data_IF_487494171437
#
_entry.id   IF_487494171437
#
_cell.length_a   1.000
_cell.length_b   1.000
_cell.length_c   1.000
_cell.angle_alpha   90.00
_cell.angle_beta   90.00
_cell.angle_gamma   90.00
#
_symmetry.space_group_name_H-M   'P 1'
#
loop_
_entity.id
_entity.type
_entity.pdbx_description
1 polymer ?
#
# COMPACT_ATOMS: atom_id res chain seq x y z
N UNK A 1 -32.80 -3.21 12.55
CA UNK A 1 -31.64 -3.61 12.16
C UNK A 1 -31.28 -4.22 10.36
N UNK A 2 -30.61 -3.47 10.09
CA UNK A 2 -30.26 -4.05 8.31
C UNK A 2 -29.41 -5.04 8.91
N UNK A 3 -29.96 -6.03 7.70
CA UNK A 3 -29.19 -7.23 7.35
C UNK A 3 -28.96 -6.75 6.72
N UNK A 4 -27.05 -7.20 7.13
CA UNK A 4 -25.96 -7.14 5.86
C UNK A 4 -26.16 -8.52 5.27
N UNK A 5 -26.73 -8.61 3.68
CA UNK A 5 -26.46 -9.29 3.23
C UNK A 5 -25.17 -9.38 2.61
N UNK A 6 -24.04 -10.29 2.51
CA UNK A 6 -22.97 -11.05 2.68
C UNK A 6 -23.19 -11.19 0.92
N UNK A 7 -22.41 -10.21 0.34
CA UNK A 7 -22.29 -10.42 -1.19
C UNK A 7 -21.36 -11.26 -1.27
N UNK A 8 -21.66 -13.03 -1.22
CA UNK A 8 -20.58 -13.55 -2.01
C UNK A 8 -19.82 -13.62 -3.80
N UNK A 9 -18.77 -13.09 -3.72
CA UNK A 9 -18.20 -13.00 -4.99
C UNK A 9 -18.11 -14.75 -5.73
N UNK A 10 -18.66 -14.50 -6.79
CA UNK A 10 -17.99 -15.21 -7.63
C UNK A 10 -16.69 -16.10 -8.09
N UNK A 11 -16.52 -17.16 -8.29
CA UNK A 11 -14.82 -16.94 -8.47
C UNK A 11 -14.32 -16.67 -9.61
N UNK A 12 -15.47 -16.43 -10.87
CA UNK A 12 -14.65 -15.12 -11.41
C UNK A 12 -14.48 -13.76 -11.25
N UNK A 13 -15.43 -13.18 -10.46
CA UNK A 13 -15.29 -11.72 -9.85
C UNK A 13 -14.16 -11.58 -8.59
N UNK A 14 -13.44 -12.85 -8.04
CA UNK A 14 -12.22 -13.06 -7.50
C UNK A 14 -10.51 -13.03 -8.47
N UNK A 15 -11.30 -13.71 -9.63
CA UNK A 15 -10.57 -13.47 -10.99
C UNK A 15 -10.20 -12.45 -11.64
N UNK A 16 -11.30 -11.55 -11.96
CA UNK A 16 -11.14 -10.74 -12.59
C UNK A 16 -10.33 -9.13 -11.40
N UNK A 17 -10.90 -9.32 -10.08
CA UNK A 17 -10.00 -8.40 -9.26
C UNK A 17 -8.86 -9.01 -9.23
N UNK A 18 -8.51 -10.13 -8.82
CA UNK A 18 -6.73 -10.30 -8.56
C UNK A 18 -5.92 -9.70 -10.45
N UNK A 19 -6.92 -9.76 -11.35
CA UNK A 19 -5.95 -9.78 -12.62
C UNK A 19 -6.07 -8.00 -12.70
N UNK A 20 -6.70 -7.30 -12.01
CA UNK A 20 -7.43 -6.06 -12.19
C UNK A 20 -5.98 -5.34 -11.28
N UNK A 21 -5.55 -5.89 -9.97
CA UNK A 21 -4.58 -5.66 -8.99
C UNK A 21 -3.05 -5.59 -9.63
N UNK A 22 -2.84 -6.85 -10.20
CA UNK A 22 -1.60 -7.35 -10.99
C UNK A 22 -1.42 -6.09 -11.83
N UNK A 23 -2.47 -5.84 -12.85
CA UNK A 23 -1.80 -4.65 -14.02
C UNK A 23 -1.84 -3.59 -12.61
N UNK A 24 -2.81 -3.04 -11.32
CA UNK A 24 -2.23 -2.20 -10.82
C UNK A 24 -1.01 -2.31 -10.26
N UNK A 25 -0.71 -3.17 -9.92
CA UNK A 25 1.11 -3.39 -9.46
C UNK A 25 2.10 -2.90 -10.48
N UNK A 26 1.63 -3.29 -11.66
CA UNK A 26 2.83 -3.01 -12.93
C UNK A 26 2.50 -1.93 -13.39
N UNK A 27 1.60 -1.61 -13.49
CA UNK A 27 1.40 0.14 -13.31
C UNK A 27 2.11 1.39 -12.77
N UNK A 28 1.88 1.01 -11.21
CA UNK A 28 2.67 1.47 -10.69
C UNK A 28 4.13 1.07 -10.09
N UNK A 29 4.72 0.27 -10.43
CA UNK A 29 6.18 -0.78 -10.60
C UNK A 29 7.07 0.45 -11.05
N UNK A 30 7.08 1.20 -11.94
CA UNK A 30 8.07 2.34 -11.91
C UNK A 30 7.83 3.43 -11.13
N UNK A 31 6.79 3.76 -10.71
CA UNK A 31 6.51 5.48 -10.02
C UNK A 31 7.40 5.30 -9.00
N UNK A 32 7.96 6.51 -8.81
CA UNK A 32 9.13 7.24 -7.71
C UNK A 32 8.13 7.39 -6.60
N UNK A 33 6.93 8.07 -6.78
CA UNK A 33 6.50 7.67 -5.46
C UNK A 33 4.64 8.12 -5.86
N UNK A 34 3.07 7.28 -5.07
CA UNK A 34 2.10 7.99 -4.94
C UNK A 34 1.51 8.73 -4.29
N UNK A 35 0.27 8.95 -5.14
CA UNK A 35 -0.63 10.05 -4.41
C UNK A 35 -1.99 9.02 -3.92
N UNK A 36 -2.47 9.30 -2.81
CA UNK A 36 -4.00 8.50 -2.68
C UNK A 36 -4.92 10.02 -3.15
N UNK A 37 -5.65 9.16 -4.01
CA UNK A 37 -6.68 9.94 -4.99
C UNK A 37 -6.23 11.17 -5.25
N UNK A 38 -7.01 12.44 -5.28
CA UNK A 38 -6.83 13.54 -5.72
C UNK A 38 -5.85 14.56 -5.03
N UNK A 39 -4.96 13.76 -3.88
CA UNK A 39 -4.02 14.28 -3.03
C UNK A 39 -3.03 14.82 -3.67
N UNK A 40 -2.05 15.97 -2.74
CA UNK A 40 -0.94 16.40 -3.35
C UNK A 40 0.38 15.54 -2.56
N UNK A 41 0.06 14.78 -1.54
CA UNK A 41 1.23 14.19 -0.70
C UNK A 41 1.72 13.13 -0.82
N UNK A 42 3.10 13.20 -1.33
CA UNK A 42 3.41 11.85 -1.94
C UNK A 42 4.13 10.69 -1.61
N UNK A 43 3.64 9.55 -0.84
CA UNK A 43 4.02 8.25 -0.21
C UNK A 43 4.63 7.72 -1.29
N UNK A 44 6.02 6.68 0.31
CA UNK A 44 6.61 5.99 -0.67
C UNK A 44 5.66 4.55 -0.92
N UNK A 45 5.51 4.11 -2.21
CA UNK A 45 5.10 2.77 -2.45
C UNK A 45 5.68 1.81 -1.95
N UNK A 46 4.62 0.79 -1.84
CA UNK A 46 5.47 -0.78 -1.38
C UNK A 46 4.57 -1.65 -1.87
N UNK A 47 4.67 -3.12 -1.77
CA UNK A 47 4.33 -3.87 -1.68
C UNK A 47 3.50 -4.06 -0.44
N UNK A 48 2.09 -4.95 -0.02
CA UNK A 48 1.25 -5.56 1.06
C UNK A 48 0.64 -6.93 0.22
N UNK A 49 0.44 -8.30 1.15
CA UNK A 49 -0.39 -9.46 0.83
C UNK A 49 -1.60 -9.07 1.04
N UNK A 50 -2.30 -9.30 0.11
CA UNK A 50 -4.06 -8.76 0.38
C UNK A 50 -4.63 -10.19 -0.14
N UNK A 51 -5.38 -11.07 1.05
CA UNK A 51 -6.03 -12.51 0.13
C UNK A 51 -5.23 -13.11 -0.49
N UNK A 52 -3.74 -13.19 -0.31
CA UNK A 52 -3.01 -13.90 -1.10
C UNK A 52 -2.45 -13.37 -2.59
N UNK A 53 -2.50 -12.32 -2.83
CA UNK A 53 -2.22 -11.37 -3.70
C UNK A 53 -1.64 -10.03 -3.08
N UNK A 54 -0.29 -9.93 -3.67
CA UNK A 54 0.48 -8.47 -4.02
C UNK A 54 0.06 -7.78 -4.60
N UNK A 55 -0.35 -6.57 -3.48
CA UNK A 55 -1.22 -5.38 -4.01
C UNK A 55 -0.26 -4.18 -3.58
N UNK A 56 -0.03 -2.64 -4.60
CA UNK A 56 0.48 -1.69 -4.13
C UNK A 56 0.11 -1.18 -2.69
N UNK A 57 0.86 -0.56 -2.49
CA UNK A 57 0.63 0.37 -1.42
C UNK A 57 1.52 0.97 -0.94
N UNK A 58 0.79 2.20 -0.04
CA UNK A 58 1.88 2.85 0.95
C UNK A 58 2.85 2.64 1.88
N UNK A 59 3.88 3.03 2.18
CA UNK A 59 4.44 2.47 2.86
C UNK A 59 4.32 2.86 4.41
N UNK A 60 3.70 3.69 4.72
CA UNK A 60 2.61 4.43 5.87
C UNK A 60 1.49 4.05 5.90
N UNK A 61 1.18 2.95 5.50
CA UNK A 61 -0.55 2.29 5.25
C UNK A 61 -2.00 3.39 5.89
N UNK A 62 -1.24 4.40 5.01
CA UNK A 62 -2.54 5.73 4.73
C UNK A 62 -3.76 5.13 3.98
N UNK A 63 -3.44 4.34 3.27
CA UNK A 63 -4.49 3.91 2.12
C UNK A 63 -4.79 2.25 1.95
N UNK A 64 -5.52 2.04 2.39
CA UNK A 64 -6.46 0.61 2.24
C UNK A 64 -6.71 -0.12 0.60
N UNK A 65 -6.96 0.86 -0.17
CA UNK A 65 -7.54 0.38 -1.79
C UNK A 65 -6.24 0.55 -2.55
N UNK A 66 -5.61 -0.38 -2.70
CA UNK A 66 -4.96 0.03 -3.92
C UNK A 66 -4.93 1.00 -5.28
N UNK A 67 -6.55 0.87 -5.64
CA UNK A 67 -7.23 1.06 -6.72
C UNK A 67 -7.26 2.81 -6.19
N UNK A 68 -7.01 3.45 -5.53
CA UNK A 68 -7.31 4.96 -5.02
C UNK A 68 -5.46 5.10 -4.97
N UNK A 69 -4.54 4.93 -5.31
CA UNK A 69 -2.65 4.82 -5.43
C UNK A 69 -2.84 5.48 -6.87
N UNK A 70 -2.38 6.55 -7.11
CA UNK A 70 -1.57 7.37 -8.66
C UNK A 70 -0.40 7.43 -8.66
N UNK A 71 0.36 7.23 -9.71
CA UNK A 71 1.91 7.88 -9.70
C UNK A 71 1.83 8.99 -9.88
N UNK A 72 2.75 9.58 -8.61
CA UNK A 72 3.13 10.83 -8.86
C UNK A 72 4.97 11.12 -8.95
N UNK A 73 5.32 11.98 -9.83
CA UNK A 73 6.59 12.65 -10.10
C UNK A 73 7.18 13.08 -9.07
N UNK A 74 8.45 13.03 -8.37
CA UNK A 74 9.11 13.51 -7.56
C UNK A 74 9.34 12.91 -6.01
N UNK A 75 9.87 13.32 -5.06
CA UNK A 75 10.32 12.62 -3.42
C UNK A 75 9.53 12.78 -2.79
N UNK A 76 9.04 11.78 -2.08
CA UNK A 76 7.96 11.26 -1.01
C UNK A 76 7.68 12.28 0.05
N UNK A 77 6.53 13.43 0.12
CA UNK A 77 6.83 14.31 1.42
C UNK A 77 5.42 13.76 2.15
N UNK A 78 5.36 12.92 2.45
CA UNK A 78 4.38 11.94 3.27
C UNK A 78 5.41 11.91 4.51
N UNK A 79 5.55 12.80 5.52
CA UNK A 79 6.21 12.37 6.84
C UNK A 79 6.07 11.16 7.62
N UNK A 80 4.68 10.48 7.37
CA UNK A 80 5.08 9.16 8.05
C UNK A 80 6.02 8.21 7.44
N UNK A 81 5.85 8.23 5.43
CA UNK A 81 6.90 7.69 5.03
C UNK A 81 8.32 7.79 5.17
N UNK A 82 8.32 9.11 5.52
CA UNK A 82 9.99 9.85 5.77
C UNK A 82 10.79 9.13 7.04
N UNK A 83 9.69 8.93 7.88
CA UNK A 83 9.65 8.24 9.41
C UNK A 83 10.18 7.66 9.30
N UNK A 84 9.76 6.31 8.08
CA UNK A 84 9.85 4.71 8.56
C UNK A 84 11.17 4.57 7.91
N UNK A 85 11.42 5.31 6.46
CA UNK A 85 12.82 5.47 5.82
C UNK A 85 14.09 5.21 6.98
N UNK A 86 13.52 6.76 7.90
CA UNK A 86 15.01 6.90 8.93
C UNK A 86 14.78 5.89 9.63
N UNK A 87 13.97 5.56 10.47
CA UNK A 87 14.17 3.90 11.41
C UNK A 87 14.55 3.04 10.43
N UNK A 88 14.07 2.57 9.31
CA UNK A 88 14.78 1.60 9.14
C UNK A 88 16.14 1.54 9.07
N UNK A 89 16.85 2.84 8.38
CA UNK A 89 18.60 3.15 8.23
C UNK A 89 19.04 3.19 9.67
N UNK A 90 18.25 3.33 10.86
CA UNK A 90 18.14 3.78 12.32
C UNK A 90 18.68 1.81 12.93
N UNK A 91 18.11 1.30 12.39
CA UNK A 91 18.51 -0.18 13.55
C UNK A 91 19.89 -0.20 13.76
N UNK A 92 19.93 0.01 14.76
CA UNK A 92 21.60 -0.11 15.35
C UNK A 92 21.34 -1.82 15.71
N UNK A 93 23.00 -2.50 15.35
CA UNK A 93 22.91 -3.91 15.45
C UNK A 93 22.76 -3.85 17.37
N UNK A 94 22.43 -4.73 17.97
CA UNK A 94 22.69 -4.98 19.07
C UNK A 94 21.20 -4.38 19.99
N UNK A 95 20.19 -3.56 19.49
CA UNK A 95 18.86 -3.25 20.20
C UNK A 95 17.91 -4.59 19.85
N UNK A 96 18.00 -5.43 21.21
CA UNK A 96 16.69 -6.89 20.92
C UNK A 96 16.21 -7.02 22.36
N UNK A 97 16.60 -5.78 23.34
CA UNK A 97 15.77 -5.87 24.73
C UNK A 97 14.52 -4.80 25.00
N UNK A 98 13.25 -5.34 24.83
CA UNK A 98 12.34 -4.86 25.34
C UNK A 98 12.53 -5.34 26.73
N UNK A 99 13.01 -4.52 27.92
CA UNK A 99 13.08 -5.03 29.49
C UNK A 99 11.45 -4.63 30.00
N UNK A 100 11.30 -5.75 30.88
CA UNK A 100 9.94 -6.35 31.53
C UNK A 100 9.55 -5.15 32.21
#
# INVERSE_FOLDING_TARGET
MPEHTEHQLTDTEVEHLAATLRRRRAELATAEGVRIGQGTVVHGLTTHMWAGIEVPAVSCHAAADPLRLFPAPGAVTCRRCLGRVRAERGQVPGQTELWP
#
